data_IF_540153428603
#
_entry.id   IF_540153428603
#
_cell.length_a   1.000
_cell.length_b   1.000
_cell.length_c   1.000
_cell.angle_alpha   90.00
_cell.angle_beta   90.00
_cell.angle_gamma   90.00
#
_symmetry.space_group_name_H-M   'P 1'
#
loop_
_entity.id
_entity.type
_entity.pdbx_description
1 polymer ?
#
# COMPACT_ATOMS: atom_id res chain seq x y z
N UNK A 1 -10.12 -13.93 -1.60
CA UNK A 1 -10.57 -12.61 -1.61
C UNK A 1 -11.48 -12.31 -0.48
N UNK A 2 -12.46 -12.71 -0.52
CA UNK A 2 -13.60 -12.55 0.42
C UNK A 2 -13.18 -12.31 2.22
N UNK A 3 -12.29 -13.62 2.29
CA UNK A 3 -11.69 -13.73 3.61
C UNK A 3 -10.51 -12.48 3.73
N UNK A 4 -9.83 -11.97 2.99
CA UNK A 4 -8.85 -11.42 3.45
C UNK A 4 -9.66 -9.71 3.22
N UNK A 5 -10.50 -9.56 3.12
CA UNK A 5 -11.51 -8.31 3.03
C UNK A 5 -12.16 -8.12 4.34
N UNK A 6 -13.07 -9.43 4.96
CA UNK A 6 -13.59 -9.59 6.30
C UNK A 6 -12.15 -9.09 7.20
N UNK A 7 -10.97 -9.78 6.98
CA UNK A 7 -9.65 -9.49 8.09
C UNK A 7 -9.11 -8.07 7.78
N UNK A 8 -9.61 -7.40 6.88
CA UNK A 8 -9.23 -5.77 6.77
C UNK A 8 -10.44 -5.39 7.41
N UNK A 9 -11.57 -5.36 7.20
CA UNK A 9 -12.36 -4.81 7.96
C UNK A 9 -12.20 -5.13 9.73
N UNK A 10 -12.25 -6.05 9.68
CA UNK A 10 -11.65 -6.43 11.30
C UNK A 10 -11.10 -5.78 12.22
N UNK A 11 -9.97 -5.12 10.85
CA UNK A 11 -8.79 -4.55 11.45
C UNK A 11 -9.08 -3.26 11.60
N UNK A 12 -10.13 -2.54 11.35
CA UNK A 12 -10.49 -1.29 11.09
C UNK A 12 -10.02 -0.44 9.94
N UNK A 13 -9.32 -1.49 8.77
CA UNK A 13 -8.14 -0.69 8.34
C UNK A 13 -9.38 -0.69 6.73
N UNK A 14 -8.72 0.59 6.12
CA UNK A 14 -9.64 0.92 4.41
C UNK A 14 -9.26 -0.54 3.30
N UNK A 15 -10.70 -0.43 2.70
CA UNK A 15 -10.47 -1.43 1.28
C UNK A 15 -11.28 -0.47 0.36
N UNK A 16 -11.00 0.18 -0.80
CA UNK A 16 -11.20 1.44 -0.92
C UNK A 16 -11.38 0.82 -3.17
N UNK A 17 -12.48 1.18 -3.91
CA UNK A 17 -12.21 0.69 -4.99
C UNK A 17 -12.87 1.90 -6.05
N UNK A 18 -12.22 1.97 -7.66
CA UNK A 18 -12.65 3.14 -8.00
C UNK A 18 -13.34 2.09 -9.22
N UNK A 19 -14.87 3.32 -9.59
CA UNK A 19 -15.43 2.88 -10.15
C UNK A 19 -15.52 3.57 -11.48
N UNK A 20 -15.76 2.75 -12.72
CA UNK A 20 -15.96 3.44 -13.88
C UNK A 20 -17.11 3.19 -14.67
N UNK A 21 -18.71 4.01 -14.82
CA UNK A 21 -19.94 3.58 -15.63
C UNK A 21 -20.13 2.51 -14.40
N UNK A 22 -20.33 2.38 -13.21
CA UNK A 22 -21.12 1.32 -12.12
C UNK A 22 -20.16 -0.10 -12.28
N UNK A 23 -18.89 -0.12 -13.00
CA UNK A 23 -18.06 -1.06 -13.08
C UNK A 23 -16.40 -0.67 -12.18
N UNK A 24 -16.34 -1.90 -11.34
CA UNK A 24 -14.91 -2.06 -10.66
C UNK A 24 -14.01 -1.68 -11.83
N UNK A 25 -12.46 -1.01 -11.64
CA UNK A 25 -11.61 -1.19 -12.28
C UNK A 25 -10.66 -0.82 -11.38
N UNK A 26 -10.73 -0.90 -10.22
CA UNK A 26 -8.98 -1.02 -9.65
C UNK A 26 -9.97 -1.14 -7.95
N UNK A 27 -8.82 -1.89 -7.34
CA UNK A 27 -9.17 -1.45 -5.80
C UNK A 27 -7.66 -1.17 -5.27
N UNK A 28 -7.67 -0.66 -3.88
CA UNK A 28 -6.84 -0.40 -2.86
C UNK A 28 -6.97 -0.88 -1.64
N UNK A 29 -6.08 -1.58 -0.79
CA UNK A 29 -6.63 -1.79 0.81
C UNK A 29 -5.10 -1.76 1.69
N UNK A 30 -5.17 -1.27 2.66
CA UNK A 30 -3.61 -1.46 3.58
C UNK A 30 -4.30 -2.51 4.16
N UNK A 31 -3.05 -2.72 4.89
CA UNK A 31 -2.75 -4.02 5.79
C UNK A 31 -1.84 -3.68 6.91
N UNK A 32 -1.81 -4.14 7.84
CA UNK A 32 -0.39 -3.94 8.56
C UNK A 32 0.86 -4.21 8.21
N UNK A 33 2.24 -3.74 8.47
CA UNK A 33 3.44 -3.96 7.95
C UNK A 33 3.41 -4.95 8.30
N UNK A 34 4.06 -5.73 9.52
CA UNK A 34 4.25 -6.73 10.73
C UNK A 34 3.21 -6.63 12.09
N UNK A 35 3.00 -7.65 12.59
CA UNK A 35 1.67 -7.87 13.62
C UNK A 35 2.34 -7.32 14.83
N UNK A 36 3.88 -7.34 15.14
CA UNK A 36 4.05 -6.83 16.55
C UNK A 36 3.92 -5.51 16.60
N UNK A 37 3.70 -5.22 17.40
CA UNK A 37 3.39 -3.86 18.42
C UNK A 37 4.21 -3.07 18.18
N UNK A 38 5.75 -3.22 17.75
CA UNK A 38 6.44 -1.61 17.56
C UNK A 38 6.20 -1.38 16.16
N UNK A 39 5.44 -2.27 15.66
CA UNK A 39 5.18 -1.63 14.13
C UNK A 39 4.04 -1.16 13.82
N UNK A 40 2.96 -0.94 14.44
CA UNK A 40 2.07 -0.59 14.53
C UNK A 40 1.89 0.45 13.54
N UNK A 41 2.49 1.62 13.85
CA UNK A 41 2.23 2.71 12.80
C UNK A 41 2.42 3.23 11.65
N UNK A 42 2.29 1.59 10.75
CA UNK A 42 3.00 1.47 9.55
C UNK A 42 2.20 0.39 9.13
N UNK A 43 1.81 0.60 7.79
CA UNK A 43 0.86 0.40 7.09
C UNK A 43 1.80 -0.62 5.89
N UNK A 44 0.81 -1.44 5.24
CA UNK A 44 1.34 -1.61 3.42
C UNK A 44 0.06 -1.71 2.77
N UNK A 45 0.75 -1.01 1.28
CA UNK A 45 -0.67 -0.98 0.56
C UNK A 45 -1.03 -2.09 -0.61
N UNK A 46 -1.95 -2.64 -0.73
CA UNK A 46 -1.94 -3.19 -2.12
C UNK A 46 -3.08 -2.78 -3.21
N UNK A 47 -2.65 -2.51 -4.70
CA UNK A 47 -3.06 -2.16 -5.14
C UNK A 47 -3.44 -2.95 -7.05
N UNK A 48 -4.62 -2.47 -7.27
CA UNK A 48 -5.04 -3.69 -8.55
C UNK A 48 -5.53 -2.46 -9.35
N UNK A 49 -5.37 -1.97 -10.25
CA UNK A 49 -6.09 -1.77 -11.39
C UNK A 49 -6.41 -2.96 -13.09
N UNK A 50 -6.95 -2.71 -13.00
CA UNK A 50 -7.89 -3.46 -14.66
C UNK A 50 -6.52 -3.05 -15.99
N UNK A 51 -6.46 -4.17 -15.95
CA UNK A 51 -5.34 -3.46 -17.81
C UNK A 51 -6.03 -2.72 -18.29
N UNK A 52 -7.49 -3.01 -18.97
CA UNK A 52 -7.59 -2.04 -19.77
C UNK A 52 -8.42 -0.54 -19.34
N UNK A 53 -8.22 -0.80 -18.03
CA UNK A 53 -8.28 0.72 -17.46
C UNK A 53 -7.04 1.71 -17.03
N UNK A 54 -6.12 0.93 -17.07
CA UNK A 54 -4.95 1.53 -16.72
C UNK A 54 -4.54 3.19 -17.55
N UNK A 55 -3.21 3.74 -16.83
CA UNK A 55 -3.20 5.14 -17.41
C UNK A 55 -4.63 6.10 -17.41
N UNK A 56 -5.74 6.05 -16.76
CA UNK A 56 -6.62 6.63 -16.65
C UNK A 56 -6.80 7.43 -15.06
N UNK A 57 -5.82 7.52 -14.47
CA UNK A 57 -5.55 8.14 -13.13
C UNK A 57 -6.38 7.20 -12.02
N UNK A 58 -6.98 6.38 -12.19
CA UNK A 58 -7.32 5.25 -10.84
C UNK A 58 -6.24 5.21 -10.37
N UNK A 59 -5.40 4.62 -10.32
CA UNK A 59 -3.91 4.46 -9.50
C UNK A 59 -3.73 5.58 -8.14
N UNK A 60 -3.43 6.23 -9.11
CA UNK A 60 -3.02 7.63 -8.27
C UNK A 60 -4.14 8.07 -7.49
N UNK A 61 -5.44 8.31 -7.90
CA UNK A 61 -6.34 8.42 -6.97
C UNK A 61 -6.92 7.86 -5.57
N UNK A 62 -6.62 6.41 -6.09
CA UNK A 62 -6.66 4.96 -5.44
C UNK A 62 -5.71 5.38 -4.34
N UNK A 63 -4.35 4.86 -4.08
CA UNK A 63 -3.06 5.47 -3.40
C UNK A 63 -3.56 6.63 -2.84
N UNK A 64 -3.92 7.85 -3.74
CA UNK A 64 -3.84 9.22 -2.31
C UNK A 64 -5.06 9.04 -1.33
N UNK A 65 -6.45 8.08 -1.73
CA UNK A 65 -7.25 8.01 -0.99
C UNK A 65 -6.52 7.75 0.45
N UNK A 66 -6.13 6.50 0.17
CA UNK A 66 -5.44 5.46 1.60
C UNK A 66 -4.22 6.00 2.40
N UNK A 67 -3.40 7.09 1.39
CA UNK A 67 -2.63 7.74 2.30
C UNK A 67 -3.81 8.98 3.02
N UNK A 68 -4.69 9.67 2.67
CA UNK A 68 -5.19 10.40 3.46
C UNK A 68 -5.55 9.86 4.40
N UNK A 69 -6.32 8.63 3.67
CA UNK A 69 -7.23 7.76 5.41
C UNK A 69 -6.00 7.37 6.41
N UNK A 70 -4.77 7.05 5.98
CA UNK A 70 -3.74 6.87 6.67
C UNK A 70 -2.81 8.23 7.45
N UNK A 71 -2.81 9.01 6.87
CA UNK A 71 -2.59 10.09 7.87
C UNK A 71 -3.38 10.51 8.97
N UNK A 72 -4.45 10.70 8.26
CA UNK A 72 -5.72 11.20 9.39
C UNK A 72 -5.87 9.91 10.66
N UNK A 73 -5.47 9.02 10.20
CA UNK A 73 -5.49 8.00 11.55
C UNK A 73 -4.39 7.70 12.22
N UNK A 74 -3.59 8.62 12.07
CA UNK A 74 -2.33 8.57 12.91
C UNK A 74 -1.05 7.77 12.25
N UNK A 75 -1.61 7.05 10.92
CA UNK A 75 0.28 5.91 10.95
C UNK A 75 1.25 7.26 10.44
N UNK A 76 2.18 6.39 10.54
CA UNK A 76 3.51 7.49 10.23
C UNK A 76 4.56 6.85 8.86
N UNK A 77 3.99 6.23 8.51
CA UNK A 77 4.95 4.95 7.06
C UNK A 77 4.02 4.16 6.02
N UNK A 78 4.05 4.03 5.01
CA UNK A 78 3.81 3.25 4.13
C UNK A 78 4.32 2.48 3.30
N UNK A 79 4.60 1.33 3.16
CA UNK A 79 5.45 0.50 2.17
C UNK A 79 4.67 -0.32 1.62
N UNK A 80 5.21 -0.25 0.20
CA UNK A 80 4.55 -0.90 -0.95
C UNK A 80 6.13 -1.84 -1.36
N UNK A 81 5.25 -3.19 -2.03
CA UNK A 81 5.97 -4.44 -2.42
C UNK A 81 5.43 -4.46 -3.65
N UNK A 82 6.12 -4.09 -4.39
CA UNK A 82 5.75 -4.15 -6.00
C UNK A 82 6.61 -5.68 -6.81
N UNK A 83 5.92 -7.06 -6.72
CA UNK A 83 6.18 -7.69 -7.24
C UNK A 83 6.68 -7.86 -8.93
N UNK A 84 7.38 -8.49 -8.92
CA UNK A 84 7.92 -8.65 -10.72
C UNK A 84 8.63 -7.05 -11.07
N UNK A 85 9.87 -6.93 -11.23
CA UNK A 85 10.05 -5.96 -11.86
C UNK A 85 9.77 -4.62 -12.84
N UNK A 86 8.94 -5.80 -14.14
CA UNK A 86 8.16 -5.70 -14.16
C UNK A 86 7.26 -4.79 -14.67
N UNK A 87 6.62 -4.27 -13.61
CA UNK A 87 5.89 -4.12 -13.49
C UNK A 87 5.89 -2.22 -12.88
N UNK A 88 6.59 -1.88 -14.46
CA UNK A 88 6.23 -0.51 -14.36
C UNK A 88 5.35 0.89 -14.07
N UNK A 89 4.31 0.14 -14.57
CA UNK A 89 3.01 1.12 -14.18
C UNK A 89 3.26 1.39 -12.43
N UNK A 90 2.53 0.11 -11.68
CA UNK A 90 2.76 0.21 -10.29
C UNK A 90 3.86 0.82 -9.24
N UNK A 91 5.61 0.59 -10.22
CA UNK A 91 6.29 1.80 -9.71
C UNK A 91 6.06 3.14 -9.89
N UNK A 92 5.88 3.86 -10.96
CA UNK A 92 5.32 4.75 -11.58
C UNK A 92 3.91 6.02 -10.63
N UNK A 93 3.34 4.84 -10.61
CA UNK A 93 2.32 5.58 -9.89
C UNK A 93 2.51 5.89 -8.11
N UNK A 94 3.26 4.88 -7.64
CA UNK A 94 3.66 5.07 -6.17
C UNK A 94 4.75 5.67 -6.04
N UNK A 95 5.91 6.50 -6.99
CA UNK A 95 6.49 7.26 -7.18
C UNK A 95 5.79 8.82 -7.09
N UNK A 96 4.81 8.56 -7.88
CA UNK A 96 4.20 9.71 -8.21
C UNK A 96 3.18 10.37 -6.72
N UNK A 97 2.89 9.95 -5.91
CA UNK A 97 2.51 10.05 -4.90
C UNK A 97 3.19 10.16 -4.14
N UNK A 98 4.74 10.02 -4.03
CA UNK A 98 5.46 10.38 -3.39
C UNK A 98 6.38 9.29 -2.40
N UNK A 99 6.15 8.50 -3.08
CA UNK A 99 7.02 6.83 -2.46
C UNK A 99 8.57 7.34 -3.14
N UNK A 100 9.49 6.66 -2.34
CA UNK A 100 10.93 6.95 -2.35
C UNK A 100 11.20 4.98 -2.76
N UNK A 101 11.70 4.65 -3.64
CA UNK A 101 12.37 3.65 -3.77
C UNK A 101 13.69 3.03 -3.02
N UNK A 102 13.63 2.18 -1.98
CA UNK A 102 14.45 1.46 -0.96
C UNK A 102 15.46 1.09 -1.25
N UNK A 103 14.71 -0.14 -2.48
CA UNK A 103 15.67 -1.51 -2.65
C UNK A 103 15.13 -1.67 -3.18
N UNK A 104 15.62 -3.58 -3.90
CA UNK A 104 15.29 -4.67 -4.75
C UNK A 104 15.54 -5.72 -3.68
N UNK A 105 14.54 -6.56 -3.74
CA UNK A 105 14.88 -7.86 -3.15
C UNK A 105 15.09 -8.60 -3.96
N UNK A 106 15.93 -9.90 -4.44
CA UNK A 106 16.58 -10.44 -5.50
C UNK A 106 15.85 -11.76 -5.43
N UNK A 107 14.93 -12.39 -6.30
CA UNK A 107 14.98 -14.14 -6.44
C UNK A 107 14.10 -14.45 -5.56
N UNK A 108 13.29 -13.60 -4.63
CA UNK A 108 12.24 -13.87 -3.51
C UNK A 108 11.12 -14.34 -3.61
N UNK A 109 10.71 -14.60 -5.43
CA UNK A 109 9.13 -15.06 -5.87
C UNK A 109 9.54 -15.87 -6.66
N UNK A 110 8.94 -16.79 -7.18
CA UNK A 110 8.84 -17.79 -8.42
C UNK A 110 7.50 -18.33 -8.80
N UNK A 111 7.26 -17.71 -10.18
CA UNK A 111 6.41 -17.76 -10.46
C UNK A 111 6.66 -17.86 -12.34
N UNK A 112 5.50 -19.16 -13.21
CA UNK A 112 5.71 -19.01 -14.26
C UNK A 112 7.37 -19.45 -14.82
N UNK A 113 7.68 -20.27 -13.99
CA UNK A 113 8.79 -20.98 -14.37
C UNK A 113 10.13 -19.86 -14.42
N UNK A 114 10.00 -18.87 -13.53
CA UNK A 114 11.04 -18.17 -13.13
C UNK A 114 11.10 -17.15 -11.95
N UNK A 115 12.23 -17.03 -11.06
CA UNK A 115 12.24 -16.23 -10.00
C UNK A 115 12.63 -14.57 -10.80
N UNK A 116 11.89 -14.38 -9.38
CA UNK A 116 11.17 -12.59 -9.17
C UNK A 116 11.80 -12.27 -8.35
N UNK A 117 12.07 -10.78 -8.42
CA UNK A 117 12.04 -9.72 -7.84
C UNK A 117 11.14 -8.69 -7.21
N UNK A 118 11.48 -8.44 -6.10
CA UNK A 118 10.28 -7.19 -5.42
C UNK A 118 10.91 -6.18 -5.22
N UNK A 119 10.31 -5.01 -5.72
CA UNK A 119 10.86 -4.00 -5.44
C UNK A 119 10.17 -3.21 -4.21
N UNK A 120 10.67 -2.84 -2.95
CA UNK A 120 10.64 -2.17 -1.50
C UNK A 120 10.51 -0.53 -2.09
N UNK A 121 9.35 -0.05 -1.31
CA UNK A 121 8.77 1.44 -1.66
C UNK A 121 8.75 1.85 -0.35
N UNK A 122 9.02 3.26 -0.19
CA UNK A 122 8.41 3.65 1.24
C UNK A 122 7.72 5.08 1.22
N UNK A 123 7.01 5.69 1.69
CA UNK A 123 6.27 7.28 2.24
C UNK A 123 6.17 7.06 3.17
N UNK A 124 6.66 7.90 3.65
CA UNK A 124 6.43 9.18 5.33
C UNK A 124 5.07 9.77 5.44
N UNK A 125 4.48 9.23 6.14
CA UNK A 125 3.22 9.88 6.35
C UNK A 125 2.81 10.78 7.41
N UNK A 126 2.33 12.05 7.22
CA UNK A 126 2.37 13.21 8.25
C UNK A 126 3.31 13.52 8.85
N UNK A 127 3.45 13.72 9.79
CA UNK A 127 4.80 14.48 10.42
C UNK A 127 5.85 13.40 10.60
N UNK A 128 5.51 11.98 10.38
CA UNK A 128 6.95 10.90 10.26
C UNK A 128 7.45 10.51 11.21
N UNK A 129 8.83 11.01 11.64
CA UNK A 129 9.38 10.39 12.77
C UNK A 129 9.74 11.73 13.22
N UNK A 130 9.07 13.39 13.22
CA UNK A 130 9.43 14.18 13.46
C UNK A 130 8.70 14.65 14.76
N UNK A 131 7.96 14.15 15.41
CA UNK A 131 7.15 13.68 16.21
C UNK A 131 6.51 12.36 16.65
N UNK A 132 6.00 12.17 18.16
CA UNK A 132 5.62 11.05 19.18
C UNK A 132 4.34 11.27 18.53
N UNK A 133 3.75 9.59 18.58
CA UNK A 133 2.35 9.22 17.53
C UNK A 133 1.54 9.70 18.90
N UNK A 134 0.49 10.31 18.41
CA UNK A 134 -0.63 10.52 19.61
C UNK A 134 -1.05 9.34 20.83
N UNK A 135 -1.07 8.00 20.34
CA UNK A 135 -1.41 7.10 21.04
C UNK A 135 -0.09 6.43 22.15
N UNK A 136 0.79 7.17 22.22
CA UNK A 136 1.95 6.47 22.95
C UNK A 136 1.57 6.42 24.11
N UNK A 137 0.87 5.15 24.63
CA UNK A 137 0.86 5.07 25.79
C UNK A 137 1.94 3.50 26.20
N UNK A 138 2.14 4.38 27.40
CA UNK A 138 3.45 3.22 28.21
C UNK A 138 2.70 1.73 28.48
N UNK A 139 2.04 1.34 27.57
CA UNK A 139 1.15 -0.04 27.92
C UNK A 139 2.17 -1.03 27.41
N UNK A 140 3.22 -0.91 26.43
CA UNK A 140 4.24 -1.20 26.09
C UNK A 140 5.32 -2.44 27.23
#
# INVERSE_FOLDING_TARGET
MLARLEKIHSLGLPWVVALQEDRVIGYCYLTRYRERYAYRYTLEDSIYIDPTAQRQGAGKALLRHVIDWAETHGYRQLIAMVGDSNNQGSLKVHQQVGFTEIGTLKDVGFKHGRWLNTVLLQRTLGEGNSTLPADIDAAI
#
